data_IF_789418738487
#
_entry.id   IF_789418738487
#
_cell.length_a   1.000
_cell.length_b   1.000
_cell.length_c   1.000
_cell.angle_alpha   90.00
_cell.angle_beta   90.00
_cell.angle_gamma   90.00
#
_symmetry.space_group_name_H-M   'P 1'
#
loop_
_entity.id
_entity.type
_entity.pdbx_description
1 polymer ?
#
# COMPACT_ATOMS: atom_id res chain seq x y z
N UNK A 1 11.78 -2.73 4.07
CA UNK A 1 10.53 -1.78 3.93
C UNK A 1 9.73 -1.98 2.71
N UNK A 2 8.67 -1.51 2.51
CA UNK A 2 8.23 -1.43 0.96
C UNK A 2 8.59 0.08 0.52
N UNK A 3 9.47 0.17 -0.48
CA UNK A 3 9.47 1.33 -1.18
C UNK A 3 8.11 1.77 -2.29
N UNK A 4 7.17 2.79 -2.17
CA UNK A 4 6.68 3.00 -3.42
C UNK A 4 6.47 3.78 -4.25
N UNK A 5 5.99 3.82 -5.46
CA UNK A 5 5.73 4.74 -6.26
C UNK A 5 4.22 4.30 -6.25
N UNK A 6 4.17 6.07 -6.72
CA UNK A 6 2.75 6.48 -7.04
C UNK A 6 2.35 8.01 -7.78
N UNK A 7 1.33 7.22 -8.82
CA UNK A 7 1.14 8.63 -9.42
C UNK A 7 -0.24 8.89 -9.41
N UNK A 8 -0.48 10.00 -8.57
CA UNK A 8 -1.66 9.95 -7.83
C UNK A 8 -2.69 10.71 -8.58
N UNK A 9 -3.98 10.41 -8.60
CA UNK A 9 -5.02 10.90 -9.41
C UNK A 9 -5.31 12.48 -8.96
N UNK A 10 -5.35 13.40 -9.83
CA UNK A 10 -5.91 14.73 -9.76
C UNK A 10 -7.05 15.02 -10.43
N UNK A 11 -7.68 16.10 -9.61
CA UNK A 11 -8.76 16.13 -10.40
C UNK A 11 -8.80 17.05 -11.74
N UNK A 12 -9.66 17.13 -12.57
CA UNK A 12 -9.89 17.77 -13.74
C UNK A 12 -9.87 19.46 -12.94
N UNK A 13 -9.17 20.28 -13.93
CA UNK A 13 -8.43 21.90 -13.80
C UNK A 13 -7.50 21.59 -12.79
N UNK A 14 -7.04 21.04 -12.55
CA UNK A 14 -5.87 21.15 -11.61
C UNK A 14 -4.51 21.19 -12.35
N UNK A 15 -3.47 22.20 -12.26
CA UNK A 15 -2.22 22.24 -13.29
C UNK A 15 -1.06 21.18 -12.52
N UNK A 16 -1.49 20.29 -11.58
CA UNK A 16 -0.69 18.82 -11.72
C UNK A 16 -0.62 17.82 -12.30
N UNK A 17 -0.03 17.39 -12.77
CA UNK A 17 0.01 15.88 -13.50
C UNK A 17 -0.41 15.03 -12.83
N UNK A 18 -1.25 13.80 -13.61
CA UNK A 18 -2.54 12.64 -12.65
C UNK A 18 -2.15 11.69 -13.92
N UNK A 19 -2.76 10.52 -13.19
CA UNK A 19 -3.22 9.31 -14.32
C UNK A 19 -4.11 9.60 -15.76
N UNK A 20 -4.82 11.07 -16.02
CA UNK A 20 -5.74 11.05 -17.04
C UNK A 20 -4.40 10.77 -18.26
N UNK A 21 -3.23 11.43 -17.94
CA UNK A 21 -2.39 11.25 -19.42
C UNK A 21 -1.07 9.88 -18.74
N UNK A 22 -1.70 8.35 -18.99
CA UNK A 22 -0.81 7.59 -18.25
C UNK A 22 0.76 7.36 -18.36
N UNK A 23 1.40 7.95 -19.76
CA UNK A 23 2.66 8.23 -19.87
C UNK A 23 3.07 9.44 -18.79
N UNK A 24 2.95 10.12 -18.66
CA UNK A 24 2.62 10.70 -17.71
C UNK A 24 2.59 10.47 -16.09
N UNK A 25 2.12 9.84 -15.75
CA UNK A 25 1.97 8.83 -14.63
C UNK A 25 2.86 8.12 -14.46
N UNK A 26 3.56 7.38 -15.74
CA UNK A 26 4.52 6.46 -15.88
C UNK A 26 5.74 7.15 -15.53
N UNK A 27 6.39 8.60 -16.08
CA UNK A 27 7.34 9.41 -16.04
C UNK A 27 7.42 9.58 -14.63
N UNK A 28 6.28 9.96 -13.90
CA UNK A 28 6.26 9.99 -12.42
C UNK A 28 7.36 9.24 -11.31
N UNK A 29 6.62 7.83 -12.10
CA UNK A 29 6.94 6.67 -10.99
C UNK A 29 8.55 6.38 -11.32
N UNK A 30 8.73 6.48 -12.72
CA UNK A 30 10.07 6.30 -13.37
C UNK A 30 10.94 6.89 -12.59
N UNK A 31 10.66 8.43 -12.35
CA UNK A 31 11.32 9.16 -11.55
C UNK A 31 11.77 9.18 -10.27
N UNK A 32 10.67 8.60 -9.41
CA UNK A 32 10.35 8.23 -7.94
C UNK A 32 11.47 6.57 -8.01
N UNK A 33 11.59 5.56 -9.18
CA UNK A 33 12.43 4.21 -9.29
C UNK A 33 13.68 5.06 -9.35
N UNK A 34 13.79 5.65 -10.19
CA UNK A 34 15.21 6.77 -10.21
C UNK A 34 16.24 6.76 -9.11
N UNK A 35 15.22 7.96 -8.11
CA UNK A 35 15.79 7.77 -6.57
C UNK A 35 15.97 6.19 -5.41
N UNK A 36 15.14 5.87 -5.83
CA UNK A 36 15.76 4.35 -5.17
C UNK A 36 17.04 3.90 -6.03
N UNK A 37 16.87 3.81 -6.87
CA UNK A 37 18.31 3.30 -7.65
C UNK A 37 19.37 3.82 -7.23
N UNK A 38 19.39 5.49 -7.30
CA UNK A 38 20.34 6.45 -6.76
C UNK A 38 20.71 5.75 -5.20
N UNK A 39 19.81 5.67 -4.27
CA UNK A 39 20.17 4.97 -2.87
C UNK A 39 20.57 3.71 -3.03
N UNK A 40 20.24 2.89 -3.71
CA UNK A 40 21.19 1.56 -3.85
C UNK A 40 22.29 2.26 -4.41
N UNK A 41 22.84 2.14 -5.65
CA UNK A 41 23.78 3.04 -5.51
C UNK A 41 24.80 3.55 -4.85
N UNK A 42 24.29 4.24 -4.23
CA UNK A 42 25.17 5.17 -2.92
C UNK A 42 25.29 4.13 -1.23
N UNK A 43 24.93 2.90 -1.54
CA UNK A 43 24.94 1.80 -0.54
C UNK A 43 24.37 1.84 0.52
N UNK A 44 22.94 3.08 0.28
CA UNK A 44 22.00 3.46 1.31
C UNK A 44 20.48 2.31 1.58
N UNK A 45 20.22 1.92 0.62
CA UNK A 45 19.46 0.88 0.25
C UNK A 45 19.50 0.05 -0.87
N UNK A 46 18.95 -1.51 -0.60
CA UNK A 46 19.08 -2.69 -1.03
C UNK A 46 17.94 -3.01 -1.47
N UNK A 47 17.73 -3.27 -3.27
CA UNK A 47 16.72 -3.99 -4.01
C UNK A 47 16.21 -5.14 -3.91
N UNK A 48 15.32 -5.19 -3.05
CA UNK A 48 14.99 -7.05 -3.08
C UNK A 48 14.06 -7.58 -3.74
N UNK A 49 14.24 -8.35 -4.69
CA UNK A 49 13.36 -8.70 -5.87
C UNK A 49 13.22 -10.34 -6.16
N UNK A 50 13.24 -11.32 -4.83
CA UNK A 50 12.92 -12.53 -4.76
C UNK A 50 13.43 -13.27 -2.93
N UNK A 51 12.65 -14.19 -2.98
CA UNK A 51 13.07 -15.06 -1.68
C UNK A 51 14.32 -14.96 -1.22
N UNK A 52 15.19 -15.44 -2.10
CA UNK A 52 16.54 -15.80 -1.68
C UNK A 52 17.32 -14.36 -1.18
N UNK A 53 16.97 -13.29 -1.95
CA UNK A 53 17.56 -11.89 -1.51
C UNK A 53 16.98 -11.66 -0.33
N UNK A 54 15.73 -11.36 -0.19
CA UNK A 54 15.13 -11.37 1.05
C UNK A 54 15.51 -12.30 2.42
N UNK A 55 15.58 -13.56 2.30
CA UNK A 55 16.26 -14.42 3.50
C UNK A 55 17.65 -13.60 4.17
N UNK A 56 18.87 -13.56 2.67
CA UNK A 56 19.98 -13.02 3.01
C UNK A 56 20.02 -11.48 3.33
N UNK A 57 18.87 -10.75 3.06
CA UNK A 57 18.87 -9.51 3.74
C UNK A 57 18.03 -9.30 5.38
N UNK A 58 17.41 -10.37 5.58
CA UNK A 58 16.97 -10.66 6.96
C UNK A 58 17.83 -11.15 7.78
N UNK A 59 19.23 -12.36 7.48
CA UNK A 59 20.22 -12.72 7.95
C UNK A 59 21.19 -11.47 8.21
N UNK A 60 21.56 -10.87 7.28
CA UNK A 60 22.39 -9.42 7.64
C UNK A 60 21.75 -8.70 9.01
N UNK A 61 20.11 -8.48 8.84
CA UNK A 61 20.18 -7.70 9.97
C UNK A 61 19.86 -8.18 10.97
N UNK A 62 19.58 -9.73 11.62
CA UNK A 62 19.42 -10.68 12.77
C UNK A 62 20.90 -10.54 13.46
N UNK A 63 22.05 -11.06 12.57
CA UNK A 63 23.36 -11.24 12.96
C UNK A 63 24.34 -9.98 13.41
N UNK A 64 24.17 -8.80 14.22
CA UNK A 64 24.74 -7.74 14.32
C UNK A 64 25.02 -6.81 13.18
N UNK A 65 24.00 -5.74 12.40
CA UNK A 65 24.67 -5.67 10.89
C UNK A 65 25.72 -4.25 11.06
N UNK A 66 26.58 -3.84 10.33
CA UNK A 66 27.24 -2.83 10.55
C UNK A 66 26.96 -1.90 10.21
N UNK A 67 27.07 -0.47 11.06
CA UNK A 67 26.28 0.30 11.35
C UNK A 67 26.17 1.44 9.88
N UNK A 68 26.81 0.53 9.05
CA UNK A 68 25.67 1.35 7.46
C UNK A 68 25.39 0.13 6.84
N UNK A 69 25.09 -0.85 7.53
CA UNK A 69 23.84 -1.95 6.46
C UNK A 69 22.77 -1.11 5.81
N UNK A 70 23.21 -1.58 4.75
CA UNK A 70 22.12 -1.10 3.62
C UNK A 70 20.35 -1.25 4.03
N UNK A 71 19.10 -0.45 3.94
CA UNK A 71 17.52 -0.53 4.23
C UNK A 71 16.99 -1.48 2.82
N UNK A 72 17.00 -2.89 3.27
CA UNK A 72 16.16 -3.57 2.38
C UNK A 72 14.84 -3.33 2.42
N UNK A 73 14.46 -3.10 0.64
CA UNK A 73 13.33 -3.01 -0.01
C UNK A 73 12.93 -3.71 -0.73
N UNK A 74 11.50 -3.97 -0.53
CA UNK A 74 10.76 -4.36 -1.55
C UNK A 74 9.60 -3.31 -2.46
N UNK A 75 10.02 -2.93 -3.92
CA UNK A 75 9.23 -2.14 -4.64
C UNK A 75 7.62 -2.15 -4.95
N UNK A 76 7.50 -1.44 -4.47
CA UNK A 76 5.58 -1.41 -4.90
C UNK A 76 5.25 -0.26 -5.83
N UNK A 77 3.85 -0.42 -6.18
CA UNK A 77 3.04 0.71 -7.13
C UNK A 77 1.99 0.48 -6.53
N UNK A 78 1.70 1.72 -5.68
CA UNK A 78 -0.07 2.12 -5.29
C UNK A 78 -0.65 3.18 -6.34
N UNK A 79 -1.32 2.43 -6.63
CA UNK A 79 -2.54 2.96 -7.57
C UNK A 79 -1.88 2.54 -8.99
N UNK A 80 -2.57 1.82 -9.54
CA UNK A 80 -1.92 0.89 -11.47
C UNK A 80 -1.84 1.82 -12.41
N UNK A 81 -2.30 3.11 -12.40
CA UNK A 81 -2.76 4.29 -13.49
C UNK A 81 -1.37 4.74 -14.32
N UNK A 82 0.11 4.35 -13.72
CA UNK A 82 0.87 4.57 -14.60
C UNK A 82 1.09 3.30 -15.06
N UNK A 83 0.67 2.10 -14.93
CA UNK A 83 0.86 1.24 -15.87
C UNK A 83 0.21 1.36 -17.58
N UNK A 84 1.07 1.81 -18.74
CA UNK A 84 0.04 2.17 -19.62
C UNK A 84 -0.63 1.11 -20.37
N UNK A 85 0.06 0.09 -20.40
CA UNK A 85 -0.60 -1.24 -21.10
C UNK A 85 0.14 -2.26 -20.60
N UNK A 86 -0.20 -3.43 -20.73
CA UNK A 86 0.59 -4.85 -20.43
C UNK A 86 2.44 -4.83 -20.35
N UNK A 87 2.53 -4.37 -21.55
CA UNK A 87 4.12 -4.77 -22.00
C UNK A 87 4.58 -3.64 -20.92
N UNK A 88 4.21 -2.47 -20.14
CA UNK A 88 4.54 -2.04 -19.38
C UNK A 88 4.61 -2.28 -17.61
N UNK A 89 3.45 -3.20 -17.56
CA UNK A 89 3.96 -4.17 -16.89
C UNK A 89 4.81 -5.41 -16.74
N UNK A 90 4.99 -5.58 -17.53
CA UNK A 90 6.35 -6.45 -17.57
C UNK A 90 7.66 -6.11 -17.59
N UNK A 91 7.10 -4.07 -17.85
CA UNK A 91 8.83 -3.20 -17.80
C UNK A 91 9.63 -3.56 -16.36
N UNK A 92 7.69 -2.87 -15.47
CA UNK A 92 7.93 -2.49 -14.23
C UNK A 92 8.74 -3.84 -13.39
N UNK A 93 8.53 -4.77 -13.74
CA UNK A 93 8.50 -6.35 -13.24
C UNK A 93 10.19 -6.36 -13.37
N UNK A 94 10.69 -6.23 -14.41
CA UNK A 94 11.91 -6.47 -15.04
C UNK A 94 12.89 -5.38 -14.07
N UNK A 95 12.32 -4.05 -13.79
CA UNK A 95 13.10 -3.20 -12.95
C UNK A 95 12.88 -3.66 -11.45
N UNK A 96 12.08 -4.79 -11.23
CA UNK A 96 12.54 -5.35 -9.53
C UNK A 96 10.33 -4.80 -9.18
N UNK A 97 9.63 -4.44 -10.14
CA UNK A 97 8.24 -4.28 -9.42
C UNK A 97 7.94 -5.55 -8.38
N UNK A 98 7.13 -6.15 -7.49
CA UNK A 98 7.25 -6.73 -6.72
C UNK A 98 5.42 -6.93 -6.17
N UNK A 99 5.36 -5.71 -6.26
CA UNK A 99 3.33 -5.72 -5.77
C UNK A 99 2.79 -4.31 -6.08
N UNK A 100 1.73 -4.69 -6.60
CA UNK A 100 0.45 -3.75 -7.30
C UNK A 100 -0.58 -3.99 -6.31
N UNK A 101 -1.05 -2.32 -5.89
CA UNK A 101 -2.20 -2.07 -5.49
C UNK A 101 -3.10 -1.32 -6.78
N UNK A 102 -3.67 -2.16 -7.30
CA UNK A 102 -4.80 -1.73 -8.08
C UNK A 102 -5.25 -0.16 -8.53
N UNK A 103 -5.65 0.26 -7.27
CA UNK A 103 -6.22 0.96 -7.13
C UNK A 103 -5.71 1.99 -5.90
N UNK A 104 -6.03 3.88 -6.33
CA UNK A 104 -5.47 4.37 -4.87
C UNK A 104 -6.89 5.33 -4.92
N UNK A 105 -6.90 6.67 -4.67
CA UNK A 105 -8.05 7.78 -4.52
C UNK A 105 -8.76 8.02 -5.77
N UNK A 106 -10.32 7.75 -5.95
CA UNK A 106 -10.54 8.27 -7.73
C UNK A 106 -11.19 7.05 -8.25
N UNK A 107 -11.53 7.35 -9.35
CA UNK A 107 -12.03 6.46 -10.32
C UNK A 107 -11.12 5.49 -10.66
N UNK A 108 -9.75 5.57 -10.66
CA UNK A 108 -8.48 4.81 -11.23
C UNK A 108 -8.79 4.20 -12.89
N UNK A 109 -7.86 3.88 -13.56
CA UNK A 109 -8.12 3.28 -15.01
C UNK A 109 -8.63 1.55 -14.52
N UNK A 110 -7.82 1.19 -13.44
CA UNK A 110 -7.63 -0.75 -13.42
C UNK A 110 -9.06 -0.75 -12.52
N UNK A 111 -8.99 0.07 -11.67
CA UNK A 111 -9.63 -0.36 -10.05
C UNK A 111 -9.72 1.24 -9.63
N UNK A 112 -11.40 1.48 -9.28
CA UNK A 112 -11.60 2.35 -8.40
C UNK A 112 -11.15 2.11 -7.12
N UNK A 113 -11.06 3.07 -6.53
CA UNK A 113 -10.71 3.32 -4.88
C UNK A 113 -11.25 4.34 -4.00
N UNK A 114 -10.67 4.78 -3.12
CA UNK A 114 -11.38 5.21 -1.91
C UNK A 114 -11.70 6.89 -2.51
N UNK A 115 -12.96 6.71 -1.67
CA UNK A 115 -13.61 7.63 -2.63
C UNK A 115 -14.36 7.61 -3.57
N UNK A 116 -14.81 6.50 -4.65
CA UNK A 116 -15.15 5.69 -5.44
C UNK A 116 -16.14 4.57 -5.59
N UNK A 117 -16.81 3.90 -6.01
CA UNK A 117 -17.37 2.70 -5.90
C UNK A 117 -17.21 2.02 -7.30
N UNK A 118 -17.52 0.51 -7.03
CA UNK A 118 -17.77 -0.01 -7.97
C UNK A 118 -16.61 -1.59 -8.38
N UNK A 119 -16.72 -2.24 -9.26
CA UNK A 119 -15.54 -3.26 -9.03
C UNK A 119 -14.56 -2.88 -10.41
N UNK A 120 -13.73 -4.25 -10.46
CA UNK A 120 -12.72 -3.81 -11.66
C UNK A 120 -13.64 -3.26 -13.24
N UNK A 121 -12.21 -2.39 -13.61
CA UNK A 121 -12.85 -2.27 -15.23
C UNK A 121 -12.16 -3.27 -16.16
N UNK A 122 -12.67 -3.50 -16.63
CA UNK A 122 -11.82 -4.62 -18.34
C UNK A 122 -10.61 -4.81 -18.26
N UNK A 123 -9.57 -3.71 -18.19
CA UNK A 123 -8.33 -3.27 -18.05
C UNK A 123 -7.89 -4.06 -16.73
N UNK A 124 -9.01 -3.72 -15.79
CA UNK A 124 -8.15 -4.16 -14.35
C UNK A 124 -8.08 -5.71 -13.84
N UNK A 125 -9.40 -6.44 -15.09
CA UNK A 125 -9.12 -7.56 -14.69
C UNK A 125 -8.10 -8.22 -15.66
N UNK A 126 -7.93 -7.80 -16.65
CA UNK A 126 -6.43 -8.49 -17.65
C UNK A 126 -5.36 -8.17 -16.89
N UNK A 127 -5.01 -6.81 -16.24
CA UNK A 127 -4.14 -6.17 -15.16
C UNK A 127 -3.57 -7.45 -13.96
N UNK A 128 -5.12 -7.84 -13.67
CA UNK A 128 -4.63 -9.15 -12.40
C UNK A 128 -4.62 -10.55 -12.39
N UNK A 129 -5.31 -10.47 -13.81
CA UNK A 129 -4.40 -11.97 -14.37
C UNK A 129 -3.18 -11.94 -14.97
N UNK A 130 -2.33 -10.73 -15.24
CA UNK A 130 -1.07 -10.90 -15.61
C UNK A 130 -0.45 -10.50 -14.52
N UNK A 131 -0.58 -9.72 -13.37
CA UNK A 131 0.00 -9.99 -12.21
C UNK A 131 0.31 -11.28 -11.53
N UNK A 132 -1.19 -12.25 -11.85
CA UNK A 132 -0.53 -14.17 -11.04
C UNK A 132 -0.03 -14.34 -12.29
N UNK A 133 0.73 -13.98 -13.64
CA UNK A 133 1.21 -14.65 -14.25
C UNK A 133 2.79 -14.43 -13.70
N UNK A 134 2.85 -13.45 -13.66
CA UNK A 134 4.12 -12.53 -13.18
C UNK A 134 4.46 -12.92 -11.77
N UNK A 135 3.43 -13.46 -10.62
CA UNK A 135 3.70 -13.64 -9.39
C UNK A 135 4.32 -12.21 -8.75
N UNK A 136 3.42 -11.16 -9.12
CA UNK A 136 3.31 -10.07 -8.57
C UNK A 136 2.34 -9.92 -7.81
N UNK A 137 2.70 -9.16 -5.85
CA UNK A 137 1.94 -9.66 -5.30
C UNK A 137 0.62 -8.50 -4.99
N UNK A 138 -0.47 -8.73 -4.87
CA UNK A 138 -1.20 -7.98 -5.02
C UNK A 138 -1.60 -7.36 -3.55
N UNK A 139 -1.44 -5.60 -3.88
CA UNK A 139 -1.82 -5.24 -2.42
C UNK A 139 -3.12 -4.45 -2.43
N UNK A 140 -4.34 -4.78 -1.39
CA UNK A 140 -5.74 -4.60 -1.32
C UNK A 140 -5.64 -3.24 -1.12
N UNK A 141 -5.12 -2.50 -0.08
CA UNK A 141 -5.12 -1.23 0.32
C UNK A 141 -5.83 -0.79 -0.71
N UNK A 142 -6.95 0.30 -0.62
CA UNK A 142 -7.51 1.22 -1.70
C UNK A 142 -8.43 0.68 -1.89
N UNK A 143 -9.00 -0.41 -2.08
CA UNK A 143 -10.14 -0.77 -3.32
C UNK A 143 -11.16 -0.95 -2.62
N UNK A 144 -11.87 -0.63 -3.60
CA UNK A 144 -13.28 -0.23 -3.32
C UNK A 144 -14.03 -1.74 -2.62
N UNK A 145 -15.27 -2.30 -1.79
CA UNK A 145 -15.41 -3.64 -1.52
C UNK A 145 -15.56 -4.03 -2.60
N UNK A 146 -16.68 -4.05 -3.98
CA UNK A 146 -16.62 -4.51 -4.99
C UNK A 146 -15.52 -4.64 -5.46
N UNK A 147 -14.58 -3.92 -5.51
CA UNK A 147 -13.04 -4.36 -6.57
C UNK A 147 -12.46 -5.32 -5.48
N UNK A 148 -12.60 -5.49 -3.91
CA UNK A 148 -11.93 -6.09 -3.25
C UNK A 148 -12.44 -7.96 -3.30
N UNK A 149 -13.45 -7.74 -3.27
CA UNK A 149 -14.21 -9.03 -3.53
C UNK A 149 -14.02 -9.54 -5.27
N UNK A 150 -14.03 -8.71 -6.11
CA UNK A 150 -13.90 -9.44 -7.44
C UNK A 150 -12.70 -10.15 -7.59
N UNK A 151 -11.79 -9.18 -7.35
CA UNK A 151 -10.22 -9.79 -7.40
C UNK A 151 -9.84 -10.89 -6.34
N UNK A 152 -10.48 -11.16 -5.75
CA UNK A 152 -10.27 -12.42 -4.63
C UNK A 152 -10.89 -13.37 -4.96
N UNK A 153 -11.98 -13.29 -6.06
CA UNK A 153 -12.40 -14.86 -7.16
C UNK A 153 -11.73 -14.62 -8.49
N UNK A 154 -10.66 -13.67 -8.63
CA UNK A 154 -10.18 -14.48 -9.73
C UNK A 154 -8.56 -14.53 -9.73
N UNK A 155 -8.00 -13.79 -8.50
CA UNK A 155 -6.82 -13.97 -7.90
C UNK A 155 -6.09 -14.73 -7.27
N UNK A 156 -5.50 -16.06 -7.23
CA UNK A 156 -4.64 -16.78 -6.32
C UNK A 156 -3.19 -17.02 -6.10
N UNK A 157 -2.97 -15.77 -6.27
CA UNK A 157 -1.68 -15.08 -6.01
C UNK A 157 -1.18 -14.95 -4.50
N UNK A 158 -0.26 -14.05 -4.24
CA UNK A 158 -0.14 -13.45 -2.76
C UNK A 158 -0.83 -12.02 -2.57
N UNK A 159 -1.27 -11.91 -1.47
CA UNK A 159 -1.69 -10.92 -1.06
C UNK A 159 -1.29 -10.12 0.53
N UNK A 160 -1.57 -8.82 0.21
CA UNK A 160 -1.00 -8.16 1.19
C UNK A 160 -2.09 -7.11 1.52
N UNK A 161 -1.95 -5.94 2.58
CA UNK A 161 -2.73 -5.05 2.42
C UNK A 161 -1.51 -3.97 3.17
N UNK A 162 -0.63 -3.55 2.43
CA UNK A 162 0.23 -2.35 2.76
C UNK A 162 0.10 -1.47 4.40
N UNK A 163 -1.04 -0.68 3.95
CA UNK A 163 -1.77 0.44 5.14
C UNK A 163 -3.39 0.04 5.16
N UNK A 164 -3.71 -0.13 6.55
CA UNK A 164 -5.25 -0.42 6.48
C UNK A 164 -5.55 -1.00 7.80
N UNK A 165 -6.68 0.16 8.01
CA UNK A 165 -7.12 -0.39 9.43
C UNK A 165 -8.58 -0.89 9.49
N UNK A 166 -9.21 -1.25 10.38
CA UNK A 166 -10.57 -2.03 10.81
C UNK A 166 -12.09 -0.75 10.50
N UNK A 167 -12.78 -1.39 10.06
CA UNK A 167 -13.77 -0.68 9.67
C UNK A 167 -14.46 -0.62 10.97
N UNK A 168 -14.77 -1.58 11.69
CA UNK A 168 -16.00 -2.17 12.83
C UNK A 168 -15.18 -1.18 14.02
N UNK A 169 -14.06 -0.59 14.01
CA UNK A 169 -13.33 0.43 14.48
C UNK A 169 -13.76 1.95 14.30
N UNK A 170 -13.32 2.43 13.00
CA UNK A 170 -13.34 3.60 12.70
C UNK A 170 -14.18 3.25 11.21
N UNK A 171 -15.73 3.51 11.40
CA UNK A 171 -16.64 3.61 9.98
C UNK A 171 -16.20 4.32 9.14
N UNK A 172 -15.41 4.02 7.94
CA UNK A 172 -15.50 4.28 6.99
C UNK A 172 -14.85 3.42 5.73
N UNK A 173 -15.53 3.74 4.01
CA UNK A 173 -15.14 3.15 3.37
C UNK A 173 -14.13 2.91 2.96
N UNK A 174 -12.96 3.52 3.31
CA UNK A 174 -11.16 3.23 3.28
C UNK A 174 -10.62 1.96 4.11
N UNK A 175 -11.84 1.38 5.13
CA UNK A 175 -11.47 0.62 6.25
C UNK A 175 -12.13 -0.73 5.64
N UNK A 176 -11.24 -1.76 6.34
CA UNK A 176 -11.89 -2.89 5.83
C UNK A 176 -12.52 -3.48 7.00
N UNK A 177 -13.97 -3.98 6.30
CA UNK A 177 -14.65 -5.18 7.21
C UNK A 177 -13.75 -5.81 7.46
N UNK A 178 -15.02 -6.62 8.68
CA UNK A 178 -14.42 -8.45 9.33
C UNK A 178 -14.10 -9.06 8.46
N UNK A 179 -15.11 -9.17 7.84
CA UNK A 179 -15.34 -10.19 6.47
C UNK A 179 -14.21 -10.53 5.36
N UNK A 180 -13.57 -8.54 5.14
CA UNK A 180 -12.72 -8.33 4.26
C UNK A 180 -11.32 -8.85 5.04
N UNK A 181 -11.02 -8.41 6.34
CA UNK A 181 -9.93 -8.96 7.31
C UNK A 181 -9.61 -10.35 6.97
N UNK A 182 -11.17 -11.12 7.51
CA UNK A 182 -11.01 -12.83 7.55
C UNK A 182 -10.66 -13.18 6.01
N UNK A 183 -11.47 -13.13 4.93
CA UNK A 183 -10.74 -13.03 3.46
C UNK A 183 -8.87 -13.18 3.55
N UNK A 184 -8.30 -12.11 4.06
CA UNK A 184 -6.75 -11.82 3.77
C UNK A 184 -5.86 -12.51 4.78
N UNK A 185 -6.72 -13.07 6.03
CA UNK A 185 -5.95 -14.28 7.21
C UNK A 185 -5.85 -15.39 6.35
N UNK A 186 -7.59 -15.98 5.86
CA UNK A 186 -7.54 -16.90 5.23
C UNK A 186 -6.81 -16.84 3.92
N UNK A 187 -6.20 -15.99 3.63
CA UNK A 187 -5.14 -16.32 2.22
C UNK A 187 -3.75 -15.96 2.83
N UNK A 188 -3.49 -15.83 3.78
CA UNK A 188 -2.40 -16.15 4.71
C UNK A 188 -0.99 -14.33 4.65
N UNK A 189 -2.81 -13.51 4.44
CA UNK A 189 -1.78 -12.10 3.83
C UNK A 189 -1.06 -11.66 5.28
N UNK A 190 -0.70 -10.25 5.45
CA UNK A 190 0.00 -9.54 5.84
C UNK A 190 -0.94 -8.19 5.61
N UNK A 191 -1.33 -7.48 7.40
CA UNK A 191 -2.24 -6.54 6.89
C UNK A 191 -1.38 -5.44 7.70
N UNK A 192 -0.90 -4.63 7.01
CA UNK A 192 0.15 -3.36 8.05
C UNK A 192 -1.28 -2.29 8.24
N UNK A 193 -0.88 -2.17 9.85
CA UNK A 193 -1.86 -0.72 10.10
C UNK A 193 -1.46 0.39 10.13
N UNK A 194 -2.32 1.49 9.60
CA UNK A 194 -2.02 2.58 9.25
C UNK A 194 -1.65 3.89 10.33
N UNK A 195 -1.00 4.98 10.10
CA UNK A 195 -1.50 5.72 10.84
C UNK A 195 -1.89 7.26 11.25
N UNK A 196 -2.29 7.11 9.91
CA UNK A 196 -3.39 8.26 9.96
C UNK A 196 -4.19 8.55 10.39
N UNK A 197 -4.57 9.22 11.53
CA UNK A 197 -4.91 9.03 12.70
C UNK A 197 -6.54 9.92 12.20
N UNK A 198 -7.46 9.74 11.13
CA UNK A 198 -8.88 9.72 10.70
C UNK A 198 -8.95 8.02 10.67
N UNK A 199 -7.96 7.61 10.05
CA UNK A 199 -8.02 6.29 10.21
C UNK A 199 -8.26 5.32 11.30
N UNK A 200 -7.63 5.79 12.47
CA UNK A 200 -7.54 5.60 13.87
C UNK A 200 -8.77 5.61 14.98
N UNK A 201 -8.92 6.60 14.76
CA UNK A 201 -10.75 6.97 15.67
C UNK A 201 -10.85 8.07 14.91
N UNK A 202 -12.14 7.71 15.05
CA UNK A 202 -14.16 7.74 14.40
C UNK A 202 -14.20 9.18 14.83
N UNK A 203 -14.82 9.81 13.80
CA UNK A 203 -15.36 11.35 13.80
C UNK A 203 -14.22 12.56 13.42
N UNK A 204 -12.72 12.00 12.87
CA UNK A 204 -12.15 12.79 12.71
C UNK A 204 -12.34 13.38 11.41
N UNK A 205 -12.03 14.68 11.14
CA UNK A 205 -12.34 16.30 10.02
C UNK A 205 -10.81 16.62 9.92
N UNK A 206 -10.44 15.93 8.76
CA UNK A 206 -9.16 16.52 7.91
C UNK A 206 -9.00 17.81 8.31
N UNK A 207 -8.07 18.64 8.74
CA UNK A 207 -7.72 19.69 8.85
C UNK A 207 -8.35 20.77 9.52
N UNK A 208 -8.90 20.03 10.45
CA UNK A 208 -9.97 20.37 11.53
C UNK A 208 -9.68 19.83 13.07
N UNK A 209 -9.74 18.72 12.97
CA UNK A 209 -9.55 17.61 14.16
C UNK A 209 -8.08 17.49 14.60
N UNK A 210 -7.81 17.69 16.11
CA UNK A 210 -6.30 17.73 16.74
C UNK A 210 -6.43 16.22 17.49
N UNK A 211 -4.90 15.84 17.84
CA UNK A 211 -5.26 14.48 17.96
C UNK A 211 -5.44 14.68 19.82
N UNK A 212 -5.27 15.98 20.35
CA UNK A 212 -5.67 16.47 21.48
C UNK A 212 -7.18 16.35 21.64
N UNK A 213 -7.86 17.19 20.96
CA UNK A 213 -9.20 16.67 20.91
C UNK A 213 -9.76 15.39 20.89
N UNK A 214 -9.53 13.96 20.22
CA UNK A 214 -9.75 12.99 19.84
C UNK A 214 -9.09 11.87 20.99
N UNK A 215 -8.27 12.61 21.05
CA UNK A 215 -7.39 11.66 22.20
C UNK A 215 -6.59 10.37 21.52
N UNK A 216 -6.54 10.90 20.41
CA UNK A 216 -5.63 9.90 19.41
C UNK A 216 -4.00 9.95 19.76
N UNK A 217 -3.55 9.03 19.79
CA UNK A 217 -2.16 8.16 20.20
C UNK A 217 -1.69 6.95 19.75
N UNK A 218 0.05 7.10 19.30
CA UNK A 218 0.59 5.95 19.08
C UNK A 218 -0.38 4.72 19.38
N UNK A 219 -0.59 4.73 20.46
CA UNK A 219 -1.48 3.31 21.45
C UNK A 219 -2.09 2.70 20.52
N UNK A 220 -3.16 3.79 20.52
CA UNK A 220 -4.39 4.22 19.49
C UNK A 220 -4.48 2.47 18.16
N UNK A 221 -3.10 2.85 17.79
CA UNK A 221 -3.05 1.64 16.61
C UNK A 221 -3.22 0.48 17.03
N UNK A 222 -3.05 0.19 18.58
CA UNK A 222 -2.91 -0.98 18.97
C UNK A 222 -3.99 -1.51 19.23
N UNK A 223 -5.07 -0.82 18.90
CA UNK A 223 -6.60 -1.54 18.80
C UNK A 223 -6.91 -2.12 17.74
N UNK A 224 -6.47 -1.74 16.38
CA UNK A 224 -6.78 -2.20 15.38
C UNK A 224 -5.54 -3.16 15.22
N UNK A 225 -4.33 -3.35 15.69
CA UNK A 225 -3.60 -4.53 15.33
C UNK A 225 -4.50 -5.97 16.66
N UNK A 226 -4.81 -5.40 17.36
CA UNK A 226 -5.73 -6.26 18.80
C UNK A 226 -6.49 -6.93 17.69
N UNK A 227 -7.35 -5.74 17.05
CA UNK A 227 -8.71 -6.37 16.24
C UNK A 227 -8.32 -7.36 15.21
N UNK A 228 -7.17 -7.07 14.37
CA UNK A 228 -6.77 -8.32 13.69
C UNK A 228 -6.67 -9.12 14.42
N UNK A 229 -5.76 -9.51 15.18
CA UNK A 229 -4.97 -10.60 16.06
C UNK A 229 -6.17 -11.60 16.73
N UNK A 230 -7.25 -10.83 17.12
CA UNK A 230 -8.70 -11.21 18.04
C UNK A 230 -9.61 -12.27 16.49
N UNK A 231 -9.64 -11.78 15.54
CA UNK A 231 -10.03 -12.03 14.27
C UNK A 231 -9.25 -13.45 13.54
N UNK A 232 -7.50 -13.34 13.51
CA UNK A 232 -6.98 -14.43 13.09
C UNK A 232 -6.87 -15.51 14.26
N UNK A 233 -6.38 -15.50 15.58
CA UNK A 233 -6.52 -16.01 16.89
C UNK A 233 -4.86 -16.33 17.32
N UNK A 234 -4.14 -15.22 16.10
CA UNK A 234 -2.45 -15.30 16.21
C UNK A 234 -2.00 -13.77 15.87
N UNK A 235 -1.18 -13.52 16.47
CA UNK A 235 -0.36 -12.11 15.92
C UNK A 235 0.53 -12.06 14.24
N UNK A 236 0.63 -13.37 14.01
CA UNK A 236 1.33 -13.37 12.62
C UNK A 236 0.80 -13.04 11.18
N UNK A 237 -0.47 -11.93 11.27
CA UNK A 237 -1.20 -11.24 10.42
C UNK A 237 -0.65 -10.17 10.14
N UNK A 238 -0.34 -9.28 11.22
CA UNK A 238 0.00 -7.77 11.39
C UNK A 238 0.82 -7.33 11.61
N UNK A 239 1.46 -6.18 10.73
CA UNK A 239 2.72 -5.49 10.46
C UNK A 239 2.44 -3.97 10.54
N UNK A 240 3.47 -3.23 10.63
CA UNK A 240 3.23 -1.62 10.52
C UNK A 240 3.61 -1.36 9.34
N UNK A 241 2.26 -0.44 8.98
CA UNK A 241 1.99 -0.19 7.63
C UNK A 241 1.66 1.13 7.60
N UNK A 242 2.83 2.30 8.42
CA UNK A 242 2.43 3.36 8.77
C UNK A 242 1.62 4.56 7.97
N UNK A 243 2.72 5.22 6.90
CA UNK A 243 2.06 5.53 5.66
C UNK A 243 2.13 7.37 6.08
N UNK A 244 3.25 7.18 7.21
CA UNK A 244 4.06 8.60 7.41
C UNK A 244 4.32 9.53 6.57
N UNK A 245 4.88 8.88 5.52
CA UNK A 245 4.92 9.59 4.37
C UNK A 245 4.44 10.15 3.33
N UNK A 246 3.04 9.19 3.35
CA UNK A 246 2.09 9.33 2.27
C UNK A 246 1.16 10.66 2.16
N UNK A 247 1.96 11.95 2.67
CA UNK A 247 2.01 13.22 2.21
C UNK A 247 0.55 13.94 3.23
N UNK A 248 0.41 13.28 4.35
CA UNK A 248 -0.62 13.58 5.00
C UNK A 248 -0.23 14.84 6.37
N UNK A 249 0.45 16.01 6.28
CA UNK A 249 0.93 16.57 7.65
C UNK A 249 0.69 15.81 8.96
N UNK A 250 1.36 16.48 9.92
CA UNK A 250 1.35 16.51 11.60
C UNK A 250 0.00 16.48 11.75
N UNK A 251 -0.77 17.26 11.04
CA UNK A 251 -2.03 17.99 11.59
C UNK A 251 -3.07 16.43 11.30
N UNK A 252 -2.67 15.32 10.55
CA UNK A 252 -3.27 14.32 10.53
C UNK A 252 -3.00 13.01 11.02
N UNK A 253 -2.01 12.91 11.69
CA UNK A 253 -1.26 12.25 12.28
C UNK A 253 -1.08 12.45 13.57
N UNK A 254 -1.19 11.54 14.66
CA UNK A 254 -1.15 11.17 15.97
C UNK A 254 0.75 11.34 16.28
N UNK A 255 1.47 11.20 15.28
CA UNK A 255 2.81 11.15 15.37
C UNK A 255 3.74 11.85 13.94
N UNK A 256 4.70 12.29 14.11
CA UNK A 256 5.71 12.70 13.34
C UNK A 256 6.71 11.38 12.68
N UNK A 257 7.53 11.37 11.62
CA UNK A 257 8.85 10.38 11.47
C UNK A 257 9.64 10.41 12.84
N UNK A 258 10.03 11.65 13.70
CA UNK A 258 10.48 12.11 14.22
C UNK A 258 10.13 11.23 15.55
N UNK A 259 9.16 10.92 15.90
CA UNK A 259 8.14 10.52 17.45
C UNK A 259 8.71 8.85 17.35
#
# INVERSE_FOLDING_TARGET
CIATQIARYVAEGNSLPGWHAPEIAWAQTQGQLAYYQAMERAGQMKQIVDRAGLKKHVELWQNNPPANAPIGFVLSLEGADSIVDLSYLERAYATGLRAIGPAHYGPGRYSPGTGAEGGLTAAGRELVKEMQRLGICLDATHLTDDAFWEIMSIYDGPVWASHQNCRSLVPHQRQFSDEQLKELIRRDAVIGAAFDAWMMVPGWIRGKTTPQETGCKIETIALHIDHVCQLAGTTRHCAIGSDLDGGFGTEQTAMDLDS
#
